data_IF_743783107227
#
_entry.id   IF_743783107227
#
_cell.length_a   1.000
_cell.length_b   1.000
_cell.length_c   1.000
_cell.angle_alpha   90.00
_cell.angle_beta   90.00
_cell.angle_gamma   90.00
#
_symmetry.space_group_name_H-M   'P 1'
#
loop_
_entity.id
_entity.type
_entity.pdbx_description
1 polymer ?
#
# COMPACT_ATOMS: atom_id res chain seq x y z
N UNK A 1 6.48 7.67 -17.25
CA UNK A 1 7.04 6.84 -17.56
C UNK A 1 5.86 6.08 -18.23
N UNK A 2 6.66 5.60 -19.53
CA UNK A 2 6.02 5.27 -20.66
C UNK A 2 5.49 4.20 -20.74
N UNK A 3 4.93 2.86 -21.50
CA UNK A 3 5.33 1.41 -21.99
C UNK A 3 4.69 1.29 -23.19
N UNK A 4 5.09 -0.05 -23.59
CA UNK A 4 4.83 -0.53 -24.82
C UNK A 4 4.12 -1.45 -24.90
N UNK A 5 3.26 -1.79 -26.05
CA UNK A 5 2.30 -3.36 -26.30
C UNK A 5 2.00 -3.26 -27.92
N UNK A 6 1.78 -4.66 -28.11
CA UNK A 6 1.98 -5.05 -29.58
C UNK A 6 0.48 -5.05 -29.50
N UNK A 7 0.44 -4.10 -30.78
CA UNK A 7 -1.51 -4.03 -31.56
C UNK A 7 -1.53 -5.40 -32.13
N UNK A 8 -3.01 -6.04 -31.95
CA UNK A 8 -3.52 -7.07 -32.09
C UNK A 8 -3.91 -7.06 -33.30
N UNK A 9 -4.28 -6.41 -34.24
CA UNK A 9 -4.49 -5.87 -35.65
C UNK A 9 -3.20 -6.07 -36.51
N UNK A 10 -2.52 -4.83 -36.78
CA UNK A 10 -1.23 -4.68 -37.35
C UNK A 10 -0.09 -4.78 -36.83
N UNK A 11 0.54 -6.15 -35.51
CA UNK A 11 1.52 -5.92 -34.84
C UNK A 11 2.55 -4.78 -34.66
N UNK A 12 2.02 -3.65 -34.99
CA UNK A 12 2.79 -2.32 -34.69
C UNK A 12 3.40 -2.28 -33.13
N UNK A 13 3.95 -1.60 -32.76
CA UNK A 13 4.71 -1.55 -31.40
C UNK A 13 3.87 0.26 -30.88
N UNK A 14 3.16 -0.24 -30.31
CA UNK A 14 2.33 1.28 -29.70
C UNK A 14 3.01 1.94 -28.18
N UNK A 15 3.46 2.60 -28.27
CA UNK A 15 3.89 3.62 -26.78
C UNK A 15 2.46 4.11 -26.49
N UNK A 16 2.56 4.02 -24.86
CA UNK A 16 1.53 4.57 -24.02
C UNK A 16 1.57 5.22 -22.81
N UNK A 17 0.60 5.68 -21.58
CA UNK A 17 0.80 6.40 -20.84
C UNK A 17 0.78 5.04 -19.93
N UNK A 18 1.67 4.56 -18.97
CA UNK A 18 1.31 3.94 -17.82
C UNK A 18 0.04 4.10 -17.00
N UNK A 19 -1.04 3.15 -16.54
CA UNK A 19 -1.86 3.40 -16.34
C UNK A 19 -3.40 3.02 -17.38
N UNK A 20 -2.60 3.02 -18.99
CA UNK A 20 -3.76 2.80 -19.43
C UNK A 20 -4.78 1.32 -19.93
N UNK A 21 -6.18 1.20 -19.60
CA UNK A 21 -6.15 0.02 -19.86
C UNK A 21 -6.25 -0.29 -21.13
N UNK A 22 -6.45 0.36 -22.38
CA UNK A 22 -6.71 -0.19 -23.41
C UNK A 22 -6.43 0.83 -24.15
N UNK A 23 -5.33 0.68 -25.10
CA UNK A 23 -4.54 1.07 -26.46
C UNK A 23 -5.23 1.08 -27.64
N UNK A 24 -5.74 2.47 -27.91
CA UNK A 24 -6.02 2.59 -29.77
C UNK A 24 -4.65 2.47 -30.75
N UNK A 25 -5.06 1.97 -31.73
CA UNK A 25 -3.45 1.45 -32.83
C UNK A 25 -4.44 2.82 -33.69
N UNK A 26 -3.44 3.60 -33.94
CA UNK A 26 -3.50 4.84 -35.03
C UNK A 26 -3.50 4.25 -36.15
N UNK A 27 -2.93 3.20 -36.97
CA UNK A 27 -3.09 2.51 -38.18
C UNK A 27 -3.48 1.68 -38.95
N UNK A 28 -4.43 1.11 -37.44
CA UNK A 28 -5.56 -0.19 -38.23
C UNK A 28 -7.14 0.50 -37.13
N UNK A 29 -7.01 0.97 -36.30
CA UNK A 29 -8.45 1.48 -35.15
C UNK A 29 -8.33 0.26 -34.35
N UNK A 30 -7.63 -1.08 -34.26
CA UNK A 30 -7.86 -2.35 -33.54
C UNK A 30 -7.56 -1.26 -31.80
N UNK A 31 -9.03 -2.09 -31.24
CA UNK A 31 -7.95 -1.72 -29.86
C UNK A 31 -7.07 -2.97 -28.92
N UNK A 32 -6.42 -2.54 -28.48
CA UNK A 32 -5.30 -3.60 -27.61
C UNK A 32 -5.64 -3.03 -26.58
N UNK A 33 -6.23 -4.31 -25.31
CA UNK A 33 -6.30 -3.91 -23.81
C UNK A 33 -4.83 -4.21 -23.33
N UNK A 34 -4.54 -3.00 -22.69
CA UNK A 34 -3.19 -3.10 -21.64
C UNK A 34 -3.40 -4.05 -20.61
N UNK A 35 -1.99 -4.37 -20.11
CA UNK A 35 -2.36 -5.32 -19.07
C UNK A 35 -2.47 -5.02 -18.03
N UNK A 36 -3.37 -5.16 -16.89
CA UNK A 36 -3.67 -4.14 -15.80
C UNK A 36 -2.80 -3.88 -14.75
N UNK A 37 -2.77 -2.38 -14.36
CA UNK A 37 -1.98 -1.94 -13.89
C UNK A 37 -1.60 -2.67 -11.95
N UNK A 38 -0.58 -3.17 -12.27
CA UNK A 38 -0.41 -4.11 -10.49
C UNK A 38 -0.47 -5.51 -10.92
N UNK A 39 -0.50 -6.09 -12.31
CA UNK A 39 -0.20 -7.45 -12.67
C UNK A 39 0.92 -7.39 -12.49
N UNK A 40 1.72 -7.79 -11.24
CA UNK A 40 2.85 -8.43 -11.12
C UNK A 40 3.30 -9.67 -11.30
N UNK A 41 3.65 -10.49 -11.85
CA UNK A 41 4.40 -11.20 -12.01
C UNK A 41 5.32 -12.08 -11.00
N UNK A 42 5.31 -13.00 -10.26
CA UNK A 42 5.74 -13.73 -9.06
C UNK A 42 5.73 -15.18 -9.32
N UNK A 43 7.06 -15.60 -8.56
CA UNK A 43 7.63 -16.82 -9.24
C UNK A 43 7.76 -17.84 -7.57
N UNK A 44 6.90 -18.99 -8.22
CA UNK A 44 6.84 -20.20 -7.01
C UNK A 44 7.44 -21.25 -7.26
N UNK A 45 8.08 -22.37 -6.94
CA UNK A 45 8.29 -24.01 -7.07
C UNK A 45 7.10 -24.64 -6.73
N UNK A 46 7.14 -25.24 -7.95
CA UNK A 46 6.14 -26.52 -7.52
C UNK A 46 6.32 -27.69 -6.19
N UNK A 47 5.86 -27.74 -5.43
CA UNK A 47 5.93 -28.75 -4.74
C UNK A 47 5.78 -30.27 -4.92
N UNK A 48 5.42 -30.41 -6.50
CA UNK A 48 5.10 -31.74 -6.48
C UNK A 48 6.52 -31.97 -7.18
N UNK A 49 6.48 -31.29 -8.76
CA UNK A 49 7.51 -31.46 -9.91
C UNK A 49 8.30 -30.47 -9.83
N UNK A 50 9.14 -29.81 -8.83
CA UNK A 50 9.91 -28.74 -8.45
C UNK A 50 10.08 -27.91 -9.92
N UNK A 51 9.16 -27.83 -11.38
CA UNK A 51 9.11 -26.62 -11.67
C UNK A 51 8.53 -25.66 -11.53
N UNK A 52 9.43 -24.40 -11.90
CA UNK A 52 9.07 -22.64 -11.55
C UNK A 52 8.07 -22.36 -12.27
N UNK A 53 6.75 -22.04 -11.50
CA UNK A 53 5.64 -21.47 -11.80
C UNK A 53 5.57 -20.22 -11.73
N UNK A 54 5.48 -19.30 -13.22
CA UNK A 54 4.69 -17.70 -13.00
C UNK A 54 3.43 -17.85 -13.04
N UNK A 55 3.18 -16.74 -11.60
CA UNK A 55 1.95 -16.56 -11.45
C UNK A 55 1.75 -15.43 -11.05
N UNK A 56 0.20 -14.38 -11.14
CA UNK A 56 -0.21 -13.15 -11.07
C UNK A 56 0.13 -13.02 -9.58
N UNK A 57 0.35 -11.57 -9.16
CA UNK A 57 0.26 -11.91 -7.45
C UNK A 57 -0.68 -11.99 -6.90
N UNK A 58 -0.81 -12.07 -6.05
CA UNK A 58 -2.40 -12.26 -5.05
C UNK A 58 -3.36 -13.45 -5.34
N UNK A 59 -2.59 -14.24 -6.72
CA UNK A 59 -3.37 -15.62 -6.44
C UNK A 59 -3.05 -16.53 -5.44
N UNK A 60 -3.75 -16.75 -4.20
CA UNK A 60 -3.43 -17.72 -3.44
C UNK A 60 -3.25 -19.08 -3.68
N UNK A 61 -3.73 -19.76 -4.41
CA UNK A 61 -3.96 -21.19 -5.15
C UNK A 61 -3.45 -21.10 -6.51
N UNK A 62 -2.22 -21.84 -7.07
CA UNK A 62 -1.33 -21.85 -8.53
C UNK A 62 -1.19 -23.46 -9.04
N UNK A 63 -2.11 -23.91 -9.88
CA UNK A 63 -2.54 -24.93 -10.52
C UNK A 63 -1.23 -25.31 -11.26
N UNK A 64 -0.52 -26.24 -11.28
CA UNK A 64 0.88 -26.03 -11.55
C UNK A 64 0.38 -26.82 -13.45
N UNK A 65 0.80 -26.68 -14.03
CA UNK A 65 0.40 -27.10 -15.80
C UNK A 65 1.36 -28.69 -16.11
N UNK A 66 2.27 -29.00 -15.44
CA UNK A 66 3.09 -30.31 -15.37
C UNK A 66 2.24 -31.19 -14.69
N UNK A 67 2.31 -30.70 -13.39
CA UNK A 67 1.73 -32.17 -12.88
C UNK A 67 0.52 -32.03 -11.95
N UNK A 68 -0.31 -31.02 -12.37
CA UNK A 68 -1.63 -30.48 -11.90
C UNK A 68 -1.53 -30.29 -10.24
N UNK A 69 -0.44 -30.64 -9.48
CA UNK A 69 -0.72 -29.86 -8.26
C UNK A 69 -0.98 -28.68 -7.87
N UNK A 70 -1.56 -28.19 -7.40
CA UNK A 70 -2.29 -27.49 -6.26
C UNK A 70 -0.65 -26.82 -5.97
N UNK A 71 -0.41 -25.74 -6.13
CA UNK A 71 0.63 -24.85 -5.04
C UNK A 71 -0.25 -23.99 -4.06
N UNK A 72 0.37 -24.00 -3.09
CA UNK A 72 -0.41 -22.19 -1.70
C UNK A 72 0.82 -21.50 -2.64
N UNK A 73 0.21 -20.65 -3.20
CA UNK A 73 1.47 -19.12 -3.28
C UNK A 73 1.36 -18.86 -1.50
N UNK A 74 2.66 -18.10 -1.67
CA UNK A 74 3.32 -17.50 -0.43
C UNK A 74 2.31 -16.37 -0.52
N UNK A 75 1.29 -16.57 0.48
CA UNK A 75 1.05 -13.99 0.82
C UNK A 75 1.99 -13.67 1.46
N UNK A 76 2.48 -13.62 0.39
CA UNK A 76 3.78 -12.77 0.62
C UNK A 76 3.59 -11.52 1.66
N UNK A 77 4.11 -11.79 2.89
CA UNK A 77 3.99 -11.15 3.43
C UNK A 77 3.98 -9.28 3.29
N UNK A 78 4.13 -8.83 2.23
CA UNK A 78 4.40 -7.72 1.68
C UNK A 78 3.79 -6.39 2.31
N UNK A 79 4.70 -5.62 3.02
CA UNK A 79 4.11 -4.53 3.65
C UNK A 79 4.12 -3.49 2.50
N UNK A 80 2.81 -2.91 2.44
CA UNK A 80 2.86 -1.86 1.33
C UNK A 80 2.76 -0.55 2.46
N UNK A 81 2.58 0.69 1.36
CA UNK A 81 2.67 1.56 2.28
C UNK A 81 1.97 2.94 1.59
N UNK A 82 0.82 3.45 2.91
CA UNK A 82 0.30 4.57 2.09
C UNK A 82 0.25 5.52 3.06
N UNK A 83 0.29 6.82 2.39
CA UNK A 83 0.17 8.41 3.08
C UNK A 83 -0.96 8.67 3.74
N UNK A 84 -1.13 8.67 4.98
CA UNK A 84 -2.33 9.18 6.14
C UNK A 84 -3.09 10.12 5.00
N UNK A 85 -4.29 10.09 5.01
CA UNK A 85 -4.94 11.30 3.94
C UNK A 85 -5.37 12.41 5.22
N UNK A 86 -4.97 12.46 6.17
CA UNK A 86 -5.56 13.73 6.90
C UNK A 86 -4.07 14.21 7.56
N UNK A 87 -2.84 13.47 8.04
CA UNK A 87 -1.46 14.01 8.75
C UNK A 87 -0.65 13.99 7.74
N UNK A 88 -1.03 12.93 6.46
CA UNK A 88 0.47 12.39 5.36
C UNK A 88 1.21 11.34 5.94
N UNK A 89 1.23 11.09 7.20
CA UNK A 89 2.29 10.45 7.51
C UNK A 89 2.48 9.03 6.68
N UNK A 90 3.89 8.42 6.35
CA UNK A 90 3.81 6.88 5.59
C UNK A 90 3.32 5.95 6.51
N UNK A 91 2.13 4.76 6.40
CA UNK A 91 1.70 4.21 7.12
C UNK A 91 2.15 2.63 6.34
N UNK A 92 2.89 1.42 6.91
CA UNK A 92 2.91 0.47 6.67
C UNK A 92 2.12 -0.79 7.17
N UNK A 93 1.55 -1.34 5.93
CA UNK A 93 0.50 -2.30 6.78
C UNK A 93 0.44 -3.55 5.29
N UNK A 94 0.14 -4.77 6.03
CA UNK A 94 -0.01 -5.79 5.03
C UNK A 94 -0.78 -5.64 4.14
N UNK A 95 -0.10 -6.04 3.00
CA UNK A 95 -0.82 -5.82 1.74
C UNK A 95 -2.07 -6.62 1.75
N UNK A 96 -3.43 -6.21 1.28
CA UNK A 96 -4.31 -6.68 1.09
C UNK A 96 -5.58 -6.44 2.15
N UNK A 97 -5.07 -5.30 3.19
CA UNK A 97 -5.74 -4.86 4.32
C UNK A 97 -6.77 -3.35 3.36
N UNK A 98 -8.29 -3.15 3.40
CA UNK A 98 -8.78 -2.50 2.79
C UNK A 98 -8.94 -0.88 3.23
N UNK A 99 -8.16 -0.73 4.24
CA UNK A 99 -8.10 0.21 5.03
C UNK A 99 -7.11 0.47 6.69
N UNK A 100 -6.15 1.47 6.52
CA UNK A 100 -5.22 1.43 7.82
C UNK A 100 -5.55 2.51 8.58
N UNK A 101 -5.20 2.35 9.83
CA UNK A 101 -5.58 3.39 10.45
C UNK A 101 -4.37 4.12 11.33
N UNK A 102 -4.07 5.17 10.74
CA UNK A 102 -2.89 5.84 11.29
C UNK A 102 -2.84 6.31 12.90
N UNK A 103 -1.19 5.66 13.03
CA UNK A 103 -0.89 5.80 14.70
C UNK A 103 -0.75 6.74 14.98
N UNK A 104 -0.30 7.86 14.39
CA UNK A 104 0.01 9.11 14.41
C UNK A 104 -1.68 10.34 15.06
N UNK A 105 -2.61 10.13 14.08
CA UNK A 105 -4.23 11.04 14.11
C UNK A 105 -5.24 10.45 13.94
N UNK A 106 -5.14 8.40 14.35
CA UNK A 106 -6.03 8.03 14.47
C UNK A 106 -6.81 8.00 13.06
N UNK A 107 -6.80 8.83 12.31
CA UNK A 107 -7.35 8.38 10.83
C UNK A 107 -7.09 7.30 10.52
N UNK A 108 -8.61 6.53 9.67
CA UNK A 108 -8.49 5.47 9.30
C UNK A 108 -8.38 5.73 7.67
N UNK A 109 -7.45 5.33 6.15
CA UNK A 109 -7.06 5.76 4.82
C UNK A 109 -7.50 4.37 4.32
N UNK A 110 -8.34 4.45 3.37
CA UNK A 110 -9.42 3.10 2.48
C UNK A 110 -8.22 2.83 1.45
N UNK A 111 -7.35 1.75 1.14
CA UNK A 111 -5.86 1.61 0.30
C UNK A 111 -6.79 0.81 -0.90
N UNK A 112 -8.01 1.69 -1.15
CA UNK A 112 -8.50 1.58 -2.64
C UNK A 112 -8.55 2.86 -3.44
N UNK A 113 -8.25 3.79 -2.23
CA UNK A 113 -7.80 4.87 -3.09
C UNK A 113 -6.52 5.61 -4.11
N UNK A 114 -6.89 4.60 -5.39
CA UNK A 114 -5.86 5.21 -6.06
C UNK A 114 -5.53 6.57 -6.34
N UNK A 115 -5.20 7.38 -5.65
CA UNK A 115 -4.25 8.48 -6.01
C UNK A 115 -5.29 9.72 -6.33
N UNK A 116 -6.81 9.87 -6.07
CA UNK A 116 -6.80 11.43 -5.99
C UNK A 116 -7.08 11.91 -4.22
N UNK A 117 -5.70 12.89 -4.46
CA UNK A 117 -5.40 13.79 -3.90
C UNK A 117 -7.41 14.47 -3.74
N UNK A 118 -7.90 14.58 -2.49
CA UNK A 118 -8.78 15.93 -1.82
C UNK A 118 -8.02 16.77 -2.64
N UNK A 119 -9.16 17.33 -3.66
CA UNK A 119 -8.41 18.60 -3.80
C UNK A 119 -8.83 19.57 -1.94
N UNK A 120 -7.89 20.58 -2.22
CA UNK A 120 -8.40 21.49 -1.04
C UNK A 120 -9.67 22.00 -0.76
N UNK A 121 -10.30 21.68 -0.09
CA UNK A 121 -11.54 22.22 0.87
C UNK A 121 -11.21 23.59 1.03
N UNK A 122 -11.34 24.54 0.01
CA UNK A 122 -11.43 26.25 0.81
C UNK A 122 -12.70 26.23 1.35
N UNK A 123 -12.43 26.25 3.00
CA UNK A 123 -12.86 27.17 3.37
C UNK A 123 -13.02 28.58 3.56
N UNK A 124 -13.66 29.18 2.65
CA UNK A 124 -13.51 30.61 2.63
C UNK A 124 -14.25 31.11 3.72
N UNK A 125 -13.91 31.84 4.49
CA UNK A 125 -14.46 33.15 4.89
C UNK A 125 -14.73 32.74 6.54
N UNK A 126 -13.97 33.25 7.72
CA UNK A 126 -14.42 34.36 8.28
C UNK A 126 -13.32 35.47 9.09
N UNK A 127 -12.41 36.14 8.54
CA UNK A 127 -11.71 36.92 8.92
C UNK A 127 -12.03 37.74 10.03
N UNK A 128 -11.29 37.69 11.33
CA UNK A 128 -11.57 38.51 12.49
C UNK A 128 -10.03 38.95 12.99
N UNK A 129 -9.47 39.73 13.14
CA UNK A 129 -8.52 40.29 13.30
C UNK A 129 -8.82 40.59 14.74
N UNK A 130 -7.45 40.35 15.54
CA UNK A 130 -7.01 41.00 16.82
C UNK A 130 -5.51 40.67 17.08
N UNK A 131 -4.66 41.68 16.65
CA UNK A 131 -3.66 42.10 17.57
C UNK A 131 -2.83 40.70 18.82
N UNK A 132 -1.37 41.12 18.44
CA UNK A 132 0.10 40.85 19.66
C UNK A 132 0.04 42.05 19.74
N UNK A 133 0.50 41.66 21.74
CA UNK A 133 1.82 41.90 21.29
C UNK A 133 2.15 40.95 23.40
N UNK A 134 3.31 40.02 22.65
CA UNK A 134 4.71 40.08 23.73
C UNK A 134 4.74 40.36 25.22
N UNK A 135 5.43 39.07 25.87
CA UNK A 135 6.61 39.39 27.19
C UNK A 135 5.91 39.21 28.14
N UNK A 136 6.76 38.84 29.76
CA UNK A 136 7.75 37.47 29.92
C UNK A 136 7.12 36.80 30.89
N UNK A 137 8.01 36.11 31.63
CA UNK A 137 8.53 35.35 32.55
C UNK A 137 7.40 34.73 33.62
N UNK A 138 7.64 33.38 34.24
CA UNK A 138 8.00 32.90 35.44
C UNK A 138 7.97 31.30 35.46
N UNK A 139 9.44 30.31 35.43
CA UNK A 139 9.53 29.28 35.92
C UNK A 139 9.54 29.43 37.41
N UNK A 140 9.42 28.07 38.08
CA UNK A 140 9.98 26.85 38.41
C UNK A 140 9.82 25.49 38.55
N UNK A 141 10.56 24.53 38.37
CA UNK A 141 10.79 22.86 38.40
C UNK A 141 9.77 22.12 37.79
N UNK A 142 10.14 20.90 37.45
CA UNK A 142 10.90 20.35 37.83
C UNK A 142 11.39 19.30 36.91
N UNK A 143 12.44 18.20 36.49
CA UNK A 143 13.22 17.06 35.90
C UNK A 143 12.58 16.40 34.77
N UNK A 144 13.69 16.32 34.42
CA UNK A 144 14.11 15.04 33.20
C UNK A 144 13.58 13.46 33.17
N UNK A 145 12.81 13.03 32.14
CA UNK A 145 13.16 11.64 31.65
C UNK A 145 13.88 10.71 32.20
N UNK A 146 13.48 9.06 31.77
CA UNK A 146 12.52 8.74 32.23
C UNK A 146 13.08 6.94 32.79
N UNK A 147 12.25 6.16 33.20
CA UNK A 147 12.12 4.39 33.06
C UNK A 147 12.63 3.87 34.55
N UNK A 148 12.08 3.15 34.98
CA UNK A 148 11.83 1.54 34.41
C UNK A 148 10.63 0.82 35.44
N UNK A 149 9.62 0.26 35.19
CA UNK A 149 8.54 -0.19 35.65
C UNK A 149 8.96 -1.90 35.74
N UNK A 150 9.10 -1.81 36.73
CA UNK A 150 9.35 -4.03 37.37
C UNK A 150 7.94 -4.38 37.99
N UNK A 151 7.07 -4.58 37.84
CA UNK A 151 5.88 -5.13 39.20
C UNK A 151 5.96 -6.69 38.82
N UNK A 152 6.77 -7.50 38.56
CA UNK A 152 6.21 -8.90 38.89
C UNK A 152 5.33 -9.04 40.00
N UNK A 153 4.37 -9.53 39.79
CA UNK A 153 3.56 -9.78 40.73
C UNK A 153 2.96 -11.39 41.13
N UNK A 154 3.82 -11.86 42.01
CA UNK A 154 3.38 -12.91 42.55
C UNK A 154 2.18 -14.53 42.25
N UNK A 155 3.26 -15.29 42.70
CA UNK A 155 2.35 -16.50 43.23
C UNK A 155 2.11 -17.82 42.48
N UNK A 156 2.55 -19.41 42.47
CA UNK A 156 2.59 -20.45 43.20
C UNK A 156 3.70 -21.64 43.23
N UNK A 157 3.97 -21.75 44.72
CA UNK A 157 3.59 -23.47 45.18
C UNK A 157 5.00 -24.36 44.49
N UNK A 158 5.84 -24.97 45.46
CA UNK A 158 5.51 -25.54 46.93
C UNK A 158 6.71 -26.02 47.07
N UNK A 159 7.44 -26.67 48.51
CA UNK A 159 8.39 -27.10 48.94
C UNK A 159 8.34 -28.95 48.59
N UNK A 160 9.67 -29.13 48.63
CA UNK A 160 9.89 -30.53 48.89
C UNK A 160 9.67 -32.00 48.46
#
# INVERSE_FOLDING_TARGET
MQSQIVCSGCRSILVYPKGASNVCCVLCNAVTSAPPPGMEITQLICGGCRTLLMHTRGAAKVKCTCCHTVNLAPVANQIAHVNCANCGTMLMYPYGAPSVKCAVCLYITNVNSNGRVPAPVQHNGTATSTLIPSMSTETPHSYNQPVVDDESGKLLSSSS
#
